data_IF_201842930808
#
_entry.id   IF_201842930808
#
_cell.length_a   1.000
_cell.length_b   1.000
_cell.length_c   1.000
_cell.angle_alpha   90.00
_cell.angle_beta   90.00
_cell.angle_gamma   90.00
#
_symmetry.space_group_name_H-M   'P 1'
#
loop_
_entity.id
_entity.type
_entity.pdbx_description
1 polymer ?
#
# COMPACT_ATOMS: atom_id res chain seq x y z
N UNK A 1 -7.67 31.54 -21.70
CA UNK A 1 -7.86 30.37 -21.21
C UNK A 1 -8.26 30.09 -20.19
N UNK A 2 -9.52 29.13 -19.46
CA UNK A 2 -10.23 29.06 -18.90
C UNK A 2 -9.08 28.03 -17.77
N UNK A 3 -8.67 28.55 -16.54
CA UNK A 3 -8.30 27.82 -15.59
C UNK A 3 -8.70 26.85 -14.85
N UNK A 4 -9.01 25.57 -15.12
CA UNK A 4 -9.46 24.58 -14.82
C UNK A 4 -9.60 24.23 -13.46
N UNK A 5 -10.83 24.55 -12.38
CA UNK A 5 -10.40 24.67 -10.89
C UNK A 5 -10.37 23.31 -10.31
N UNK A 6 -9.30 22.90 -9.66
CA UNK A 6 -8.72 21.81 -8.92
C UNK A 6 -9.75 21.41 -7.86
N UNK A 7 -10.17 20.03 -8.07
CA UNK A 7 -10.87 19.85 -6.91
C UNK A 7 -9.98 19.97 -5.43
N UNK A 8 -10.93 20.59 -4.62
CA UNK A 8 -10.28 20.82 -3.41
C UNK A 8 -9.38 19.60 -2.61
N UNK A 9 -8.31 20.14 -2.13
CA UNK A 9 -7.73 19.07 -1.18
C UNK A 9 -8.69 18.68 -0.67
N UNK A 10 -7.97 17.32 -0.57
CA UNK A 10 -8.82 16.35 0.72
C UNK A 10 -8.41 16.50 1.75
N UNK A 11 -8.87 16.52 3.12
CA UNK A 11 -8.88 16.30 4.29
C UNK A 11 -7.33 15.45 4.37
N UNK A 12 -6.96 14.60 3.93
CA UNK A 12 -6.09 13.36 3.74
C UNK A 12 -5.02 14.04 3.57
N UNK A 13 -4.72 15.27 2.59
CA UNK A 13 -3.64 16.19 2.05
C UNK A 13 -3.11 17.11 3.12
N UNK A 14 -3.93 17.66 3.75
CA UNK A 14 -3.94 18.57 5.35
C UNK A 14 -3.33 17.55 5.96
N UNK A 15 -3.61 16.23 6.46
CA UNK A 15 -2.58 15.78 7.62
C UNK A 15 -1.49 14.76 7.32
N UNK A 16 -1.11 14.87 5.78
CA UNK A 16 0.32 14.58 5.46
C UNK A 16 0.87 15.99 5.47
N UNK A 17 0.56 17.00 6.32
CA UNK A 17 1.66 17.82 5.96
C UNK A 17 1.83 18.76 6.88
N UNK A 18 0.97 17.72 8.28
CA UNK A 18 1.46 18.19 9.72
C UNK A 18 1.65 17.01 10.45
N UNK A 19 2.24 15.86 9.83
CA UNK A 19 2.41 15.04 10.63
C UNK A 19 4.34 15.80 11.47
N UNK A 20 4.34 15.92 13.06
CA UNK A 20 5.61 16.21 13.03
C UNK A 20 6.04 15.49 13.30
N UNK A 21 5.86 13.77 13.48
CA UNK A 21 6.58 12.61 13.69
C UNK A 21 8.12 12.78 12.53
N UNK A 22 8.93 12.77 13.06
CA UNK A 22 10.40 12.50 12.64
C UNK A 22 10.22 11.53 11.80
N UNK A 23 9.61 10.64 11.36
CA UNK A 23 9.69 9.68 10.15
C UNK A 23 8.72 10.35 9.03
N UNK A 24 8.20 11.43 9.03
CA UNK A 24 7.61 12.24 7.61
C UNK A 24 9.00 12.78 7.10
N UNK A 25 9.81 13.20 7.75
CA UNK A 25 10.93 13.69 6.99
C UNK A 25 12.30 13.06 6.13
N UNK A 26 12.25 11.25 6.64
CA UNK A 26 13.29 10.57 5.41
C UNK A 26 12.57 10.51 4.10
N UNK A 27 14.25 10.29 3.32
CA UNK A 27 13.99 10.10 1.85
C UNK A 27 13.46 9.11 1.67
N UNK A 28 14.14 7.66 2.73
CA UNK A 28 12.74 6.59 2.24
C UNK A 28 11.11 6.94 2.46
N UNK A 29 10.59 7.58 3.18
CA UNK A 29 9.55 7.75 2.81
C UNK A 29 9.10 8.56 1.65
N UNK A 30 10.02 9.61 1.48
CA UNK A 30 9.70 10.32 0.35
C UNK A 30 9.81 8.99 -1.36
N UNK A 31 10.86 7.97 -1.16
CA UNK A 31 10.59 7.20 -2.57
C UNK A 31 9.21 6.45 -2.61
N UNK A 32 8.63 5.96 -1.12
CA UNK A 32 7.12 5.63 -1.05
C UNK A 32 6.12 6.62 -1.59
N UNK A 33 6.46 7.65 -1.01
CA UNK A 33 4.82 8.75 -1.11
C UNK A 33 4.98 8.96 -2.49
N UNK A 34 6.40 8.96 -3.45
CA UNK A 34 6.49 9.21 -4.78
C UNK A 34 5.84 8.54 -5.40
N UNK A 35 6.09 6.79 -5.25
CA UNK A 35 5.32 5.59 -5.76
C UNK A 35 3.73 5.59 -5.65
N UNK A 36 3.25 6.56 -4.32
CA UNK A 36 1.88 6.32 -3.92
C UNK A 36 1.44 8.01 -4.94
N UNK A 37 1.74 8.76 -5.11
CA UNK A 37 1.97 10.16 -5.47
C UNK A 37 2.03 10.12 -7.32
N UNK A 38 2.80 9.21 -7.61
CA UNK A 38 2.96 9.20 -9.31
C UNK A 38 2.37 7.72 -9.83
N UNK A 39 0.83 7.70 -9.54
CA UNK A 39 -0.16 7.24 -10.31
C UNK A 39 -0.16 7.37 -11.72
N UNK A 40 0.82 7.58 -12.49
CA UNK A 40 1.41 7.93 -14.14
C UNK A 40 0.99 8.59 -14.39
N UNK A 41 0.36 9.61 -13.77
CA UNK A 41 -0.92 10.56 -14.41
C UNK A 41 -0.16 12.11 -13.76
N UNK A 42 1.09 12.05 -12.56
CA UNK A 42 1.36 13.28 -11.90
C UNK A 42 2.65 13.96 -12.51
N UNK A 43 3.27 14.32 -12.91
CA UNK A 43 4.43 15.24 -13.05
C UNK A 43 5.07 15.26 -12.18
N UNK A 44 6.66 15.42 -12.37
CA UNK A 44 7.38 15.02 -11.03
C UNK A 44 7.57 16.64 -10.03
N UNK A 45 7.38 18.00 -11.07
CA UNK A 45 7.36 19.17 -10.45
C UNK A 45 5.85 18.88 -9.09
N UNK A 46 5.45 19.00 -9.64
CA UNK A 46 3.85 18.52 -9.04
C UNK A 46 3.92 17.59 -7.74
N UNK A 47 5.05 16.73 -7.78
CA UNK A 47 5.46 15.56 -6.77
C UNK A 47 6.36 16.39 -5.47
N UNK A 48 7.08 16.99 -6.42
CA UNK A 48 8.16 17.83 -5.43
C UNK A 48 7.33 19.08 -5.03
N UNK A 49 6.01 19.79 -5.67
CA UNK A 49 5.68 20.76 -4.29
C UNK A 49 4.59 20.13 -3.57
N UNK A 50 4.28 18.75 -3.81
CA UNK A 50 3.14 18.33 -2.69
C UNK A 50 3.93 17.97 -1.76
N UNK A 51 5.29 16.72 -1.46
CA UNK A 51 6.26 16.57 -0.68
C UNK A 51 7.10 17.36 -0.23
N UNK A 52 6.92 19.05 -0.12
CA UNK A 52 8.09 20.38 -0.03
C UNK A 52 9.07 19.74 0.21
N UNK A 53 9.82 18.87 -1.37
CA UNK A 53 11.36 17.95 -1.64
C UNK A 53 11.49 18.69 -2.51
N UNK A 54 12.79 19.14 -3.46
CA UNK A 54 13.70 19.46 -4.55
C UNK A 54 13.25 18.63 -5.98
N UNK A 55 12.45 19.45 -6.54
CA UNK A 55 12.33 18.76 -7.75
C UNK A 55 13.55 17.50 -8.88
N UNK A 56 14.72 18.29 -8.90
CA UNK A 56 15.85 17.14 -9.41
C UNK A 56 15.64 15.75 -8.88
N UNK A 57 15.96 15.87 -7.06
CA UNK A 57 15.78 14.88 -6.38
C UNK A 57 14.50 13.83 -6.39
N UNK A 58 13.34 14.12 -6.76
CA UNK A 58 12.21 13.89 -6.84
C UNK A 58 11.93 13.05 -8.47
N UNK A 59 12.73 13.50 -9.19
CA UNK A 59 12.95 12.78 -10.51
C UNK A 59 13.78 11.87 -10.73
N UNK A 60 14.75 12.06 -9.83
CA UNK A 60 16.11 10.33 -9.58
C UNK A 60 15.33 9.54 -9.28
N UNK A 61 14.51 9.56 -7.80
CA UNK A 61 13.50 9.04 -7.32
C UNK A 61 12.51 8.16 -8.26
N UNK A 62 12.05 9.14 -8.89
CA UNK A 62 11.08 8.40 -10.10
C UNK A 62 11.51 7.37 -11.02
N UNK A 63 12.46 8.08 -11.42
CA UNK A 63 13.22 7.35 -12.32
C UNK A 63 13.85 6.06 -12.25
N UNK A 64 14.54 6.03 -10.41
CA UNK A 64 14.50 4.69 -10.44
C UNK A 64 13.94 3.93 -9.89
N UNK A 65 12.69 4.03 -9.33
CA UNK A 65 11.24 3.71 -9.10
C UNK A 65 11.18 2.87 -10.73
N UNK A 66 10.67 3.60 -11.83
CA UNK A 66 10.38 3.39 -13.06
C UNK A 66 11.42 2.77 -13.82
N UNK A 67 12.55 2.14 -13.21
CA UNK A 67 13.46 1.39 -14.30
C UNK A 67 13.68 0.48 -13.56
N UNK A 68 13.70 0.16 -12.39
CA UNK A 68 14.42 -0.80 -11.20
C UNK A 68 13.47 -1.50 -10.27
N UNK A 69 12.21 -1.66 -10.12
CA UNK A 69 11.27 -1.94 -9.42
C UNK A 69 11.92 -3.02 -8.85
N UNK A 70 12.50 -3.16 -7.34
CA UNK A 70 13.43 -3.80 -6.98
C UNK A 70 13.76 -5.23 -7.21
N UNK A 71 14.65 -5.60 -7.89
CA UNK A 71 15.68 -7.03 -7.82
C UNK A 71 16.61 -7.23 -7.53
N UNK A 72 16.74 -7.37 -5.98
CA UNK A 72 18.29 -7.87 -5.62
C UNK A 72 18.41 -9.21 -6.39
N UNK A 73 19.59 -8.73 -7.47
CA UNK A 73 20.18 -9.66 -8.29
C UNK A 73 21.53 -10.64 -7.20
N UNK A 74 20.43 -11.73 -6.04
CA UNK A 74 21.17 -12.76 -5.92
C UNK A 74 21.49 -14.16 -6.65
N UNK A 75 21.88 -14.41 -7.95
CA UNK A 75 21.36 -15.57 -8.35
C UNK A 75 20.18 -16.27 -9.53
N UNK A 76 20.09 -16.78 -10.49
CA UNK A 76 19.39 -16.90 -11.69
C UNK A 76 17.86 -17.05 -10.74
N UNK A 77 17.63 -16.96 -9.79
CA UNK A 77 16.45 -17.08 -9.15
C UNK A 77 15.90 -16.21 -9.01
N UNK A 78 14.48 -15.37 -9.20
CA UNK A 78 13.56 -14.28 -8.77
C UNK A 78 13.32 -14.46 -7.50
N UNK A 79 14.30 -14.11 -6.03
CA UNK A 79 13.77 -14.65 -4.97
C UNK A 79 13.19 -13.18 -4.02
N UNK A 80 12.19 -13.09 -4.45
CA UNK A 80 10.95 -11.74 -3.34
C UNK A 80 11.42 -12.10 -2.49
N UNK A 81 12.62 -11.52 -1.63
CA UNK A 81 12.47 -11.57 -0.18
C UNK A 81 11.57 -10.55 0.32
N UNK A 82 10.56 -11.07 1.24
CA UNK A 82 10.13 -10.44 1.99
C UNK A 82 10.31 -10.79 3.48
N UNK A 83 10.70 -9.97 4.28
CA UNK A 83 11.17 -9.54 5.15
C UNK A 83 10.09 -10.99 6.53
N UNK A 84 10.09 -11.60 6.89
CA UNK A 84 8.97 -12.72 7.19
C UNK A 84 8.79 -12.46 8.79
N UNK A 85 10.24 -12.66 9.37
CA UNK A 85 9.99 -12.25 10.95
C UNK A 85 9.02 -11.18 11.06
N UNK A 86 9.49 -9.61 10.36
CA UNK A 86 9.00 -8.32 10.99
C UNK A 86 7.24 -8.80 10.02
N UNK A 87 7.01 -9.35 9.52
CA UNK A 87 5.72 -9.56 9.07
C UNK A 87 4.63 -10.63 9.61
N UNK A 88 5.34 -11.55 10.42
CA UNK A 88 4.74 -12.11 11.44
C UNK A 88 4.76 -11.64 12.49
N UNK A 89 5.52 -11.05 13.17
CA UNK A 89 5.81 -10.70 14.61
C UNK A 89 4.65 -9.02 14.56
N UNK A 90 4.60 -8.32 13.56
CA UNK A 90 3.75 -6.85 13.68
C UNK A 90 1.94 -7.52 12.78
N UNK A 91 1.96 -9.08 12.64
CA UNK A 91 0.93 -9.19 12.38
C UNK A 91 -0.02 -9.81 13.39
N UNK A 92 0.93 -10.99 14.36
CA UNK A 92 0.77 -11.57 15.56
C UNK A 92 0.19 -10.32 16.41
N UNK A 93 0.77 -8.97 16.89
CA UNK A 93 0.34 -8.11 17.52
C UNK A 93 -0.64 -7.63 17.14
N UNK A 94 -1.61 -7.84 16.14
CA UNK A 94 -2.85 -7.26 15.75
C UNK A 94 -3.74 -8.20 15.91
N UNK A 95 -3.03 -9.73 15.34
CA UNK A 95 -4.66 -10.81 15.33
C UNK A 95 -5.16 -10.72 16.48
N UNK A 96 -4.73 -10.46 17.92
CA UNK A 96 -5.99 -10.56 19.26
C UNK A 96 -7.27 -9.55 19.06
N UNK A 97 -6.67 -8.26 18.17
CA UNK A 97 -7.60 -7.05 17.92
C UNK A 97 -7.98 -7.36 16.14
N UNK A 98 -8.13 -8.70 15.51
CA UNK A 98 -8.35 -8.63 14.48
C UNK A 98 -9.55 -8.07 13.67
N UNK A 99 -10.94 -8.21 14.34
CA UNK A 99 -11.76 -7.37 13.89
C UNK A 99 -11.98 -6.30 14.05
N UNK A 100 -11.83 -5.12 14.96
CA UNK A 100 -11.10 -3.58 15.05
C UNK A 100 -10.55 -3.25 14.26
N UNK A 101 -9.27 -4.08 14.18
CA UNK A 101 -8.20 -3.94 12.72
C UNK A 101 -9.07 -3.50 11.88
N UNK A 102 -9.71 -4.69 11.61
CA UNK A 102 -10.30 -4.91 10.05
C UNK A 102 -11.20 -4.01 9.86
N UNK A 103 -11.84 -3.57 11.13
CA UNK A 103 -13.51 -2.74 10.91
C UNK A 103 -12.76 -0.70 10.84
N UNK A 104 -11.46 -0.77 11.52
CA UNK A 104 -11.32 0.87 11.40
C UNK A 104 -10.18 0.73 9.90
N UNK A 105 -9.89 -0.05 9.63
CA UNK A 105 -9.25 0.00 8.29
C UNK A 105 -10.26 0.14 7.28
N UNK A 106 -11.48 -0.14 6.92
CA UNK A 106 -12.22 -0.09 5.89
C UNK A 106 -12.72 1.24 6.79
N UNK A 107 -13.13 1.80 7.59
CA UNK A 107 -13.56 3.19 8.08
C UNK A 107 -12.82 4.21 7.66
N UNK A 108 -11.57 4.00 7.54
CA UNK A 108 -10.82 5.10 7.06
C UNK A 108 -10.70 4.71 5.43
N UNK A 109 -10.41 3.79 5.14
CA UNK A 109 -10.56 3.44 3.66
C UNK A 109 -11.44 3.90 3.05
N UNK A 110 -12.75 4.05 3.43
CA UNK A 110 -14.29 4.65 2.79
C UNK A 110 -13.74 5.89 3.51
N UNK A 111 -13.02 6.90 4.43
CA UNK A 111 -13.38 7.98 4.90
C UNK A 111 -12.51 8.85 3.86
N UNK A 112 -11.22 8.52 3.97
CA UNK A 112 -9.87 9.12 2.90
C UNK A 112 -10.60 9.07 1.22
N UNK A 113 -10.84 7.77 0.76
CA UNK A 113 -11.19 7.53 -0.77
C UNK A 113 -12.97 7.17 -0.80
N UNK A 114 -14.18 8.03 -0.56
CA UNK A 114 -14.91 7.81 -0.32
C UNK A 114 -15.69 6.98 -1.90
N UNK A 115 -15.25 7.11 -2.60
CA UNK A 115 -15.54 6.66 -4.11
C UNK A 115 -15.28 4.74 -4.29
N UNK A 116 -14.61 5.16 -3.24
CA UNK A 116 -14.29 3.27 -3.30
C UNK A 116 -15.32 2.57 -2.58
N UNK A 117 -16.42 3.11 -1.70
CA UNK A 117 -17.65 2.54 -1.44
C UNK A 117 -17.93 1.63 -2.70
N UNK A 118 -18.06 2.16 -3.75
CA UNK A 118 -18.89 1.76 -4.62
C UNK A 118 -18.36 0.63 -5.04
N UNK A 119 -17.41 0.28 -5.43
CA UNK A 119 -16.67 -1.47 -4.69
C UNK A 119 -17.28 -2.36 -3.86
N UNK A 120 -18.03 -2.01 -2.99
CA UNK A 120 -18.34 -3.08 -2.13
C UNK A 120 -19.80 -3.00 -1.41
N UNK A 121 -20.65 -1.88 -2.43
CA UNK A 121 -22.46 -1.99 -2.40
C UNK A 121 -23.00 -2.90 -2.24
N UNK A 122 -22.20 -4.24 -2.64
CA UNK A 122 -23.39 -5.34 -2.50
C UNK A 122 -22.62 -6.44 -1.68
N UNK A 123 -21.82 -5.50 -0.85
CA UNK A 123 -20.93 -6.78 -0.10
C UNK A 123 -21.23 -6.55 1.16
N UNK A 124 -21.41 -7.93 2.06
CA UNK A 124 -21.53 -8.13 3.63
C UNK A 124 -20.35 -7.34 4.48
N UNK A 125 -19.91 -6.33 4.74
CA UNK A 125 -18.86 -5.69 5.31
C UNK A 125 -18.17 -6.37 6.54
N UNK A 126 -19.23 -7.32 7.15
CA UNK A 126 -18.48 -8.14 8.50
C UNK A 126 -17.78 -9.73 7.56
N UNK A 127 -18.09 -9.86 6.50
CA UNK A 127 -17.58 -10.79 6.44
C UNK A 127 -16.31 -10.63 5.18
N UNK A 128 -17.04 -9.30 4.79
CA UNK A 128 -15.74 -8.52 3.79
C UNK A 128 -13.70 -8.17 5.08
N UNK A 129 -14.40 -7.31 6.04
CA UNK A 129 -13.54 -7.85 7.50
C UNK A 129 -12.84 -8.76 7.73
N UNK A 130 -13.55 -9.87 8.08
CA UNK A 130 -12.95 -10.94 8.29
C UNK A 130 -12.16 -11.51 6.93
N UNK A 131 -12.16 -11.26 5.46
CA UNK A 131 -11.88 -12.00 4.40
C UNK A 131 -10.35 -11.44 4.60
N UNK A 132 -10.49 -9.82 4.86
CA UNK A 132 -8.94 -9.22 4.80
C UNK A 132 -8.00 -9.39 5.73
N UNK A 133 -8.54 -10.39 7.12
CA UNK A 133 -7.61 -10.59 8.13
C UNK A 133 -7.42 -11.50 7.60
N UNK A 134 -8.02 -12.38 7.09
CA UNK A 134 -7.65 -14.16 6.65
C UNK A 134 -6.41 -14.00 5.36
N UNK A 135 -6.60 -13.11 4.51
CA UNK A 135 -6.50 -13.09 3.34
C UNK A 135 -4.52 -12.73 3.83
N UNK A 136 -4.24 -12.11 4.93
CA UNK A 136 -3.09 -11.51 5.33
C UNK A 136 -2.57 -12.34 6.54
N UNK A 137 -3.37 -13.20 6.69
CA UNK A 137 -2.80 -14.60 7.64
C UNK A 137 -2.28 -15.32 6.18
N UNK A 138 -2.77 -15.69 5.24
CA UNK A 138 -2.54 -16.45 4.35
C UNK A 138 -1.02 -16.11 3.91
N UNK A 139 -1.15 -14.57 3.37
CA UNK A 139 0.14 -14.30 2.67
C UNK A 139 1.24 -14.59 3.71
N UNK A 140 1.24 -13.96 5.09
CA UNK A 140 2.26 -13.87 6.55
C UNK A 140 2.86 -15.64 6.31
N UNK A 141 1.76 -16.53 6.38
CA UNK A 141 2.29 -17.85 6.84
C UNK A 141 2.98 -18.50 5.27
N UNK A 142 2.19 -18.33 4.16
CA UNK A 142 2.75 -18.76 3.04
C UNK A 142 3.62 -18.26 3.09
N UNK A 143 4.72 -16.73 3.25
CA UNK A 143 5.93 -16.47 3.13
C UNK A 143 6.57 -16.45 4.27
N UNK A 144 6.56 -17.53 5.63
CA UNK A 144 6.97 -18.32 6.37
C UNK A 144 7.59 -19.68 5.81
N UNK A 145 6.21 -19.93 5.23
CA UNK A 145 6.89 -21.81 4.83
C UNK A 145 7.40 -21.61 3.53
N UNK A 146 7.83 -20.56 3.13
CA UNK A 146 8.65 -20.59 1.89
C UNK A 146 7.81 -20.78 0.33
N UNK A 147 6.22 -20.77 0.42
CA UNK A 147 5.54 -20.97 -0.74
C UNK A 147 5.62 -20.28 -1.55
N UNK A 148 5.45 -20.57 -2.92
CA UNK A 148 4.84 -19.99 -3.96
C UNK A 148 3.72 -19.53 -4.10
N UNK A 149 3.89 -18.15 -3.52
CA UNK A 149 2.50 -17.43 -3.43
C UNK A 149 1.72 -17.13 -4.48
N UNK A 150 2.23 -16.81 -6.21
CA UNK A 150 2.13 -16.61 -7.08
C UNK A 150 0.89 -16.90 -7.76
N UNK A 151 0.81 -17.76 -7.94
CA UNK A 151 -0.78 -18.60 -8.64
C UNK A 151 -1.69 -18.31 -8.05
N UNK A 152 -1.41 -18.21 -6.26
CA UNK A 152 -2.82 -17.82 -5.57
C UNK A 152 -2.95 -16.32 -5.88
N UNK A 153 -1.98 -15.09 -5.80
CA UNK A 153 -2.40 -14.14 -5.85
C UNK A 153 -2.69 -13.59 -7.18
N UNK A 154 -1.95 -14.14 -8.60
CA UNK A 154 -2.81 -14.09 -9.50
C UNK A 154 -4.34 -14.55 -9.48
N UNK A 155 -4.80 -15.48 -9.22
CA UNK A 155 -6.20 -15.91 -8.89
C UNK A 155 -6.88 -14.78 -7.91
N UNK A 156 -6.29 -14.34 -7.19
CA UNK A 156 -6.97 -13.29 -6.38
C UNK A 156 -7.11 -11.75 -6.89
N UNK A 157 -6.03 -11.81 -7.89
CA UNK A 157 -5.96 -10.34 -8.67
C UNK A 157 -7.46 -10.52 -10.16
N UNK A 158 -7.32 -11.54 -10.42
CA UNK A 158 -8.69 -12.06 -11.30
C UNK A 158 -9.78 -11.72 -10.71
N UNK A 159 -9.93 -12.14 -9.52
CA UNK A 159 -11.38 -11.97 -8.54
C UNK A 159 -11.36 -10.54 -8.25
N UNK A 160 -10.45 -9.47 -8.27
CA UNK A 160 -10.47 -8.10 -7.95
C UNK A 160 -10.49 -7.25 -9.27
N UNK A 161 -10.22 -7.57 -10.14
CA UNK A 161 -10.22 -7.31 -11.41
C UNK A 161 -12.11 -7.10 -11.35
N UNK A 162 -12.90 -8.64 -11.27
CA UNK A 162 -14.16 -8.85 -11.80
C UNK A 162 -15.16 -7.94 -10.90
N UNK A 163 -13.99 -7.64 -9.72
CA UNK A 163 -15.02 -6.52 -8.67
C UNK A 163 -15.30 -5.43 -9.13
N UNK A 164 -14.02 -5.10 -10.01
CA UNK A 164 -14.02 -3.46 -10.37
C UNK A 164 -12.97 -2.75 -10.37
N UNK A 165 -11.93 -4.15 -9.02
CA UNK A 165 -10.46 -3.25 -8.75
C UNK A 165 -9.44 -2.44 -9.81
N UNK A 166 -9.15 -1.42 -9.81
CA UNK A 166 -8.50 -0.50 -10.97
C UNK A 166 -7.18 -0.81 -9.92
N UNK A 167 -5.52 -0.73 -11.06
CA UNK A 167 -4.20 -0.77 -10.32
C UNK A 167 -4.64 0.75 -9.31
N UNK A 168 -4.96 1.70 -10.07
CA UNK A 168 -5.13 2.88 -9.49
C UNK A 168 -5.50 2.75 -7.69
N UNK A 169 -6.32 1.18 -7.48
CA UNK A 169 -6.92 1.74 -5.95
C UNK A 169 -6.14 0.53 -5.38
N UNK A 170 -4.96 0.02 -5.73
CA UNK A 170 -3.79 -0.84 -5.19
C UNK A 170 -3.06 0.48 -4.23
N UNK A 171 -2.91 1.12 -5.03
CA UNK A 171 -1.83 2.21 -4.11
C UNK A 171 -2.41 3.04 -2.91
N UNK A 172 -4.64 3.51 -2.90
CA UNK A 172 -4.79 3.65 -2.07
C UNK A 172 -5.20 3.38 -1.04
N UNK A 173 -5.72 1.27 -1.12
CA UNK A 173 -5.65 0.51 0.19
C UNK A 173 -4.27 0.05 0.89
N UNK A 174 -2.86 0.38 0.19
CA UNK A 174 -1.73 -0.18 0.95
C UNK A 174 -1.24 0.98 1.86
N UNK A 175 -1.69 2.08 1.32
CA UNK A 175 -1.33 3.36 2.74
C UNK A 175 -2.53 2.92 4.02
N UNK A 176 -3.66 2.89 3.49
CA UNK A 176 -4.84 2.80 4.73
C UNK A 176 -4.41 1.93 5.39
N UNK A 177 -4.13 0.55 4.89
CA UNK A 177 -3.26 -0.99 5.58
C UNK A 177 -2.10 -0.30 6.69
N UNK A 178 -0.91 0.76 5.89
CA UNK A 178 0.05 0.71 6.86
C UNK A 178 -0.58 2.12 7.66
N UNK A 179 -1.31 2.63 7.55
CA UNK A 179 -1.82 3.85 8.74
C UNK A 179 -2.52 2.71 9.60
N UNK A 180 -3.29 1.71 8.88
CA UNK A 180 -3.77 1.25 10.25
C UNK A 180 -2.85 0.19 11.36
N UNK A 181 -1.80 -0.08 10.75
CA UNK A 181 -1.16 -0.87 11.58
C UNK A 181 -0.28 -0.15 12.50
N UNK A 182 0.17 1.28 12.29
CA UNK A 182 0.43 2.36 12.88
C UNK A 182 -0.10 3.12 13.91
N UNK A 183 -1.36 3.25 13.75
CA UNK A 183 -2.55 3.34 14.98
C UNK A 183 -2.61 1.95 15.79
N UNK A 184 -2.42 1.03 15.67
CA UNK A 184 -2.79 -0.09 16.41
C UNK A 184 -1.76 -0.21 17.25
N UNK A 185 -0.67 -0.56 16.52
CA UNK A 185 0.74 -0.46 17.38
C UNK A 185 1.50 0.19 17.85
N UNK A 186 1.19 1.55 17.32
CA UNK A 186 1.94 3.10 18.08
C UNK A 186 3.52 2.93 17.77
N UNK A 187 4.13 3.06 18.91
CA UNK A 187 5.60 2.96 18.87
C UNK A 187 6.38 1.38 18.28
N UNK A 188 5.62 0.46 19.00
CA UNK A 188 5.53 -1.09 18.30
C UNK A 188 5.69 -1.33 17.14
N UNK A 189 5.50 -0.12 16.08
CA UNK A 189 5.29 -0.43 14.36
C UNK A 189 6.75 0.17 14.17
N UNK A 190 7.71 -0.91 14.21
CA UNK A 190 8.87 0.13 13.97
C UNK A 190 9.07 0.46 12.12
N UNK A 191 10.08 1.34 12.11
CA UNK A 191 10.53 1.64 11.08
C UNK A 191 10.88 0.30 9.86
N UNK A 192 11.42 -0.69 10.17
CA UNK A 192 11.96 -1.79 9.79
C UNK A 192 10.33 -3.23 9.22
N UNK A 193 9.43 -2.83 10.70
CA UNK A 193 8.07 -3.63 10.23
C UNK A 193 7.11 -3.10 9.32
N UNK A 194 7.04 -1.49 8.79
CA UNK A 194 6.49 -0.57 8.01
C UNK A 194 6.84 -1.21 6.39
N UNK A 195 8.50 -1.25 6.74
CA UNK A 195 9.57 -1.18 5.45
C UNK A 195 9.01 -2.81 5.11
N UNK A 196 8.93 -3.88 5.89
CA UNK A 196 8.27 -5.33 5.21
C UNK A 196 7.03 -5.54 4.45
N UNK A 197 5.97 -4.93 5.36
CA UNK A 197 4.63 -4.34 5.20
C UNK A 197 4.42 -3.94 3.65
N UNK A 198 5.26 -2.49 3.48
CA UNK A 198 5.40 -1.66 2.10
C UNK A 198 6.23 -2.56 0.96
N UNK A 199 6.75 -3.35 1.11
CA UNK A 199 7.71 -4.40 -0.05
C UNK A 199 6.67 -5.50 0.18
N UNK A 200 6.21 -5.88 1.23
CA UNK A 200 5.35 -7.19 0.95
C UNK A 200 4.11 -6.95 0.01
N UNK A 201 3.55 -5.79 0.36
CA UNK A 201 1.87 -4.99 -0.18
C UNK A 201 2.42 -4.77 -1.88
N UNK A 202 3.63 -3.98 -2.18
CA UNK A 202 4.39 -3.64 -3.06
C UNK A 202 4.15 -5.25 -4.46
N UNK A 203 4.82 -6.16 -3.94
CA UNK A 203 4.55 -7.37 -4.45
C UNK A 203 3.31 -8.04 -4.73
N UNK A 204 2.77 -8.13 -3.85
CA UNK A 204 1.16 -9.03 -3.93
C UNK A 204 0.50 -8.12 -5.14
N UNK A 205 -0.05 -7.08 -4.47
CA UNK A 205 -0.68 -5.94 -5.76
C UNK A 205 0.06 -5.89 -6.94
N UNK A 206 1.49 -5.93 -7.54
CA UNK A 206 2.14 -6.35 -8.76
C UNK A 206 1.72 -7.70 -9.31
N UNK A 207 1.30 -8.44 -8.73
CA UNK A 207 1.47 -10.28 -9.02
C UNK A 207 -0.20 -9.92 -9.27
N UNK A 208 -1.33 -9.47 -8.44
CA UNK A 208 -2.63 -9.09 -8.70
C UNK A 208 -3.10 -8.34 -9.85
N UNK A 209 -2.72 -6.74 -10.19
CA UNK A 209 -2.65 -6.13 -11.06
C UNK A 209 -1.99 -7.12 -12.19
N UNK A 210 -0.87 -7.73 -12.29
CA UNK A 210 -0.52 -8.16 -13.64
C UNK A 210 -1.73 -9.48 -14.28
N UNK A 211 -2.67 -10.17 -13.07
CA UNK A 211 -3.07 -10.87 -13.61
C UNK A 211 -4.10 -10.70 -13.50
N UNK A 212 -4.66 -9.16 -13.65
CA UNK A 212 -6.46 -8.87 -14.16
C UNK A 212 -6.34 -8.37 -15.35
N UNK A 213 -5.46 -8.53 -16.04
CA UNK A 213 -5.49 -7.78 -16.95
C UNK A 213 -5.10 -9.13 -18.72
N UNK A 214 -5.22 -10.50 -17.73
CA UNK A 214 -5.40 -11.90 -18.35
C UNK A 214 -7.41 -12.40 -18.84
#
# INVERSE_FOLDING_TARGET
MQKQSIPRRTDYALNTIISTSPWAMSWQRVYRLVFWLSDGHRDIERIATLLHKPEPRIGGIVGELMVGGYVSLHSERKVLMMNVALLKESFDMVAPRKEAFAHSFYERLFAYYPTTRALFAHTDMKRQEGSLMATLAVVVAGVERGENLVPTLQRLGQKHYKYGAKPEHYPLVGGVLLETFHEYLGVAFTPAMQDAWSQAFEIISGQMVGAGNL
#
